data_IF_358458375490
#
_entry.id   IF_358458375490
#
_cell.length_a   1.000
_cell.length_b   1.000
_cell.length_c   1.000
_cell.angle_alpha   90.00
_cell.angle_beta   90.00
_cell.angle_gamma   90.00
#
_symmetry.space_group_name_H-M   'P 1'
#
loop_
_entity.id
_entity.type
_entity.pdbx_description
1 polymer ?
2 polymer ?
3 water ?
#
# COMPACT_ATOMS: atom_id res chain seq x y z
N UNK A 1 16.17 -10.44 -5.12
CA UNK A 1 17.53 -10.19 -4.67
C UNK A 1 17.90 -8.84 -5.29
N UNK A 2 18.86 -8.14 -4.69
CA UNK A 2 19.28 -6.86 -5.19
C UNK A 2 20.77 -7.03 -5.01
N UNK A 3 21.55 -6.17 -4.34
CA UNK A 3 22.97 -6.48 -4.18
C UNK A 3 23.06 -7.65 -3.17
N UNK A 4 22.10 -7.83 -2.24
CA UNK A 4 22.16 -9.02 -1.41
C UNK A 4 21.10 -9.97 -1.96
N UNK A 5 21.35 -11.28 -1.95
CA UNK A 5 20.41 -12.25 -2.46
C UNK A 5 19.66 -13.03 -1.38
N UNK A 6 18.35 -13.12 -1.59
CA UNK A 6 17.38 -13.75 -0.66
C UNK A 6 16.49 -14.73 -1.43
N UNK A 7 16.01 -15.90 -0.95
CA UNK A 7 14.99 -16.66 -1.65
C UNK A 7 13.82 -15.74 -1.91
N UNK A 8 13.18 -15.70 -3.06
CA UNK A 8 11.96 -14.92 -3.28
C UNK A 8 10.80 -15.28 -2.36
N UNK A 9 10.72 -16.54 -1.98
CA UNK A 9 9.61 -17.05 -1.23
C UNK A 9 10.06 -18.16 -0.30
N UNK A 10 9.50 -18.25 0.91
CA UNK A 10 9.75 -19.32 1.86
C UNK A 10 8.38 -19.59 2.47
N UNK A 11 8.07 -20.83 2.82
CA UNK A 11 6.80 -21.16 3.46
C UNK A 11 7.05 -22.16 4.56
N UNK A 12 6.21 -22.19 5.59
CA UNK A 12 6.36 -23.20 6.61
C UNK A 12 5.02 -23.38 7.27
N UNK A 13 4.85 -24.47 7.97
CA UNK A 13 3.60 -24.76 8.68
C UNK A 13 3.60 -24.12 10.06
N UNK A 14 2.47 -23.76 10.70
CA UNK A 14 2.44 -23.26 12.09
C UNK A 14 3.26 -24.15 13.01
N UNK A 15 3.96 -23.52 13.93
CA UNK A 15 4.78 -24.23 14.89
C UNK A 15 6.12 -24.65 14.36
N UNK A 16 6.37 -24.67 13.06
CA UNK A 16 7.60 -25.16 12.47
C UNK A 16 8.69 -24.08 12.52
N UNK A 17 9.91 -24.45 12.16
CA UNK A 17 11.01 -23.51 12.08
C UNK A 17 11.21 -23.15 10.62
N UNK A 18 11.43 -21.90 10.20
CA UNK A 18 11.82 -21.64 8.83
C UNK A 18 13.06 -20.75 8.86
N UNK A 19 13.81 -20.80 7.77
CA UNK A 19 15.02 -20.07 7.60
C UNK A 19 15.01 -19.23 6.33
N UNK A 20 15.51 -18.00 6.43
CA UNK A 20 15.61 -17.10 5.30
C UNK A 20 17.07 -16.69 5.16
N UNK A 21 17.74 -17.08 4.08
CA UNK A 21 19.12 -16.70 3.86
C UNK A 21 19.30 -15.35 3.13
N UNK A 22 20.47 -14.77 3.27
CA UNK A 22 20.81 -13.48 2.72
C UNK A 22 22.27 -13.63 2.30
N UNK A 23 22.59 -13.79 1.02
CA UNK A 23 23.96 -13.97 0.59
C UNK A 23 24.50 -12.70 0.00
N UNK A 24 25.66 -12.23 0.41
CA UNK A 24 26.32 -11.10 -0.20
C UNK A 24 27.68 -11.54 -0.71
N UNK A 25 28.72 -10.75 -0.48
CA UNK A 25 30.06 -10.97 -1.04
C UNK A 25 31.11 -10.45 -0.08
N UNK A 26 32.36 -10.58 -0.47
CA UNK A 26 33.50 -10.03 0.24
C UNK A 26 33.39 -8.56 0.49
N UNK A 27 32.61 -7.79 -0.26
CA UNK A 27 32.61 -6.37 -0.02
C UNK A 27 31.68 -5.97 1.08
N UNK A 28 30.72 -6.83 1.41
CA UNK A 28 29.73 -6.37 2.38
C UNK A 28 29.63 -7.33 3.52
N UNK A 29 28.79 -8.37 3.49
CA UNK A 29 28.71 -9.29 4.62
C UNK A 29 30.05 -9.99 4.87
N UNK A 30 30.80 -10.35 3.83
CA UNK A 30 32.10 -10.99 4.01
C UNK A 30 33.17 -10.01 4.45
N UNK A 31 32.83 -8.74 4.78
CA UNK A 31 33.84 -7.76 5.15
C UNK A 31 33.69 -7.29 6.58
N UNK A 32 33.11 -8.10 7.46
CA UNK A 32 32.97 -7.70 8.86
C UNK A 32 32.00 -6.59 9.12
N UNK A 33 30.91 -6.65 8.34
CA UNK A 33 29.81 -5.70 8.50
C UNK A 33 28.65 -6.46 9.09
N UNK A 34 27.87 -5.74 9.87
CA UNK A 34 26.66 -6.31 10.44
C UNK A 34 25.51 -6.55 9.45
N UNK A 35 24.55 -7.46 9.72
CA UNK A 35 23.41 -7.71 8.84
C UNK A 35 22.18 -7.38 9.67
N UNK A 36 21.33 -6.50 9.18
CA UNK A 36 20.10 -6.13 9.84
C UNK A 36 18.92 -6.69 9.06
N UNK A 37 17.78 -6.87 9.73
CA UNK A 37 16.64 -7.52 9.14
C UNK A 37 15.43 -6.67 9.40
N UNK A 38 14.55 -6.52 8.41
CA UNK A 38 13.35 -5.72 8.52
C UNK A 38 12.17 -6.59 8.14
N UNK A 39 11.04 -6.37 8.78
CA UNK A 39 9.82 -7.09 8.51
C UNK A 39 8.85 -6.08 7.90
N UNK A 40 8.18 -6.38 6.78
CA UNK A 40 7.32 -5.39 6.22
C UNK A 40 5.98 -6.06 5.98
N UNK A 41 5.01 -5.66 6.78
CA UNK A 41 3.66 -6.20 6.72
C UNK A 41 2.90 -5.44 5.63
N UNK A 42 1.79 -5.94 5.07
CA UNK A 42 1.06 -5.30 4.00
C UNK A 42 0.68 -3.85 4.30
N UNK A 43 1.09 -3.05 3.33
CA UNK A 43 0.82 -1.62 3.34
C UNK A 43 1.46 -0.88 4.51
N UNK A 44 2.59 -1.32 5.09
CA UNK A 44 3.19 -0.55 6.15
C UNK A 44 4.67 -0.36 5.79
N UNK A 45 5.28 0.57 6.52
CA UNK A 45 6.69 0.83 6.42
C UNK A 45 7.38 -0.42 6.98
N UNK A 46 8.63 -0.78 6.58
CA UNK A 46 9.45 -1.79 7.25
C UNK A 46 9.63 -1.50 8.74
N UNK A 47 9.77 -2.53 9.56
CA UNK A 47 10.04 -2.42 10.97
C UNK A 47 11.41 -3.10 11.15
N UNK A 48 12.35 -2.54 11.89
CA UNK A 48 13.63 -3.19 12.17
C UNK A 48 13.38 -4.34 13.16
N UNK A 49 13.90 -5.54 12.97
CA UNK A 49 13.71 -6.62 13.94
C UNK A 49 14.78 -6.56 14.98
N UNK A 50 14.46 -6.83 16.25
CA UNK A 50 15.37 -6.77 17.40
C UNK A 50 15.54 -8.21 17.90
N UNK A 51 16.75 -8.76 17.97
CA UNK A 51 16.93 -10.16 18.35
C UNK A 51 17.18 -10.37 19.84
N UNK A 52 17.53 -9.31 20.62
CA UNK A 52 17.71 -9.39 22.07
C UNK A 52 16.46 -9.87 22.77
N UNK A 53 16.74 -11.00 23.44
CA UNK A 53 15.79 -11.75 24.27
C UNK A 53 14.56 -12.13 23.49
N UNK A 54 14.76 -12.26 22.16
CA UNK A 54 13.66 -12.58 21.29
C UNK A 54 13.57 -14.12 21.29
N UNK A 55 12.45 -14.62 21.78
CA UNK A 55 12.22 -16.04 21.90
C UNK A 55 12.12 -16.77 20.59
N UNK A 56 11.52 -16.19 19.54
CA UNK A 56 11.30 -16.90 18.28
C UNK A 56 12.18 -16.59 17.07
N UNK A 57 12.82 -15.40 17.05
CA UNK A 57 13.60 -14.92 15.93
C UNK A 57 15.08 -14.91 16.25
N UNK A 58 15.94 -15.45 15.41
CA UNK A 58 17.36 -15.38 15.70
C UNK A 58 18.17 -15.28 14.42
N UNK A 59 19.42 -14.86 14.43
CA UNK A 59 20.19 -14.74 13.21
C UNK A 59 21.47 -15.53 13.27
N UNK A 60 21.97 -15.95 12.13
CA UNK A 60 23.24 -16.62 11.97
C UNK A 60 23.94 -15.90 10.84
N UNK A 61 25.27 -16.00 10.77
CA UNK A 61 26.06 -15.37 9.72
C UNK A 61 27.32 -16.20 9.56
N UNK A 62 27.81 -16.48 8.37
CA UNK A 62 29.06 -17.18 8.22
C UNK A 62 29.61 -16.79 6.86
N UNK A 63 30.76 -16.12 6.83
CA UNK A 63 31.35 -15.75 5.57
C UNK A 63 30.52 -14.64 4.93
N UNK A 64 30.10 -14.91 3.72
CA UNK A 64 29.32 -13.97 2.97
C UNK A 64 27.83 -14.26 3.07
N UNK A 65 27.32 -15.15 3.93
CA UNK A 65 25.89 -15.26 4.06
C UNK A 65 25.41 -15.22 5.50
N UNK A 66 24.20 -14.75 5.65
CA UNK A 66 23.52 -14.64 6.94
C UNK A 66 22.15 -15.30 6.83
N UNK A 67 21.51 -15.58 7.96
CA UNK A 67 20.24 -16.26 7.96
C UNK A 67 19.40 -15.79 9.11
N UNK A 68 18.12 -15.66 8.83
CA UNK A 68 17.16 -15.33 9.84
C UNK A 68 16.43 -16.63 10.08
N UNK A 69 16.28 -17.08 11.33
CA UNK A 69 15.49 -18.26 11.70
C UNK A 69 14.26 -17.84 12.50
N UNK A 70 13.10 -18.36 12.17
CA UNK A 70 11.89 -18.10 12.93
C UNK A 70 11.42 -19.46 13.45
N UNK A 71 11.22 -19.61 14.75
CA UNK A 71 10.72 -20.86 15.32
C UNK A 71 9.31 -20.61 15.80
N UNK A 72 8.55 -21.69 15.86
CA UNK A 72 7.19 -21.61 16.36
C UNK A 72 6.41 -20.68 15.48
N UNK A 73 6.57 -20.90 14.18
CA UNK A 73 5.93 -20.07 13.18
C UNK A 73 4.43 -19.84 13.38
N UNK A 74 4.01 -18.59 13.36
CA UNK A 74 2.62 -18.20 13.50
C UNK A 74 2.13 -17.48 12.27
N UNK A 75 0.83 -17.52 11.97
CA UNK A 75 0.26 -16.79 10.86
C UNK A 75 0.53 -15.30 10.95
N UNK A 76 0.66 -14.63 12.09
CA UNK A 76 0.97 -13.21 12.02
C UNK A 76 2.44 -12.90 11.66
N UNK A 77 3.24 -13.94 11.40
CA UNK A 77 4.58 -13.75 10.90
C UNK A 77 4.57 -13.62 9.39
N UNK A 78 3.43 -13.76 8.69
CA UNK A 78 3.43 -13.59 7.26
C UNK A 78 3.74 -12.15 6.94
N UNK A 79 4.75 -11.95 6.10
CA UNK A 79 5.24 -10.63 5.79
C UNK A 79 6.38 -10.83 4.80
N UNK A 80 6.87 -9.70 4.30
CA UNK A 80 8.08 -9.63 3.52
C UNK A 80 9.22 -9.31 4.46
N UNK A 81 10.34 -9.99 4.25
CA UNK A 81 11.51 -9.87 5.11
C UNK A 81 12.68 -9.45 4.24
N UNK A 82 13.44 -8.41 4.65
CA UNK A 82 14.56 -7.88 3.90
C UNK A 82 15.79 -7.93 4.78
N UNK A 83 16.92 -8.38 4.25
CA UNK A 83 18.15 -8.22 5.00
C UNK A 83 18.85 -6.97 4.47
N UNK A 84 19.75 -6.40 5.25
CA UNK A 84 20.45 -5.20 4.84
C UNK A 84 21.86 -5.25 5.45
N UNK A 85 22.90 -4.80 4.74
CA UNK A 85 24.24 -4.78 5.26
C UNK A 85 24.91 -3.51 4.76
N UNK A 86 26.25 -3.44 4.76
CA UNK A 86 27.02 -2.22 4.51
C UNK A 86 28.18 -2.56 3.61
N UNK A 87 28.51 -1.63 2.74
CA UNK A 87 29.67 -1.72 1.87
C UNK A 87 30.24 -0.34 2.08
N UNK A 88 31.15 -0.25 3.01
CA UNK A 88 31.69 1.05 3.43
C UNK A 88 30.57 1.83 4.15
N UNK A 89 30.25 3.03 3.70
CA UNK A 89 29.12 3.71 4.30
C UNK A 89 27.87 3.49 3.49
N UNK A 90 27.92 2.73 2.39
CA UNK A 90 26.72 2.48 1.60
C UNK A 90 25.88 1.45 2.34
N UNK A 91 24.57 1.66 2.42
CA UNK A 91 23.70 0.64 2.98
C UNK A 91 23.22 -0.18 1.82
N UNK A 92 23.26 -1.48 1.92
CA UNK A 92 22.88 -2.38 0.84
C UNK A 92 21.67 -3.25 1.22
N UNK A 93 20.54 -3.35 0.49
CA UNK A 93 19.39 -4.21 0.82
C UNK A 93 19.33 -5.47 -0.05
N UNK A 94 18.86 -6.54 0.57
CA UNK A 94 18.48 -7.71 -0.16
C UNK A 94 17.21 -7.44 -0.92
N UNK A 95 16.88 -8.39 -1.80
CA UNK A 95 15.70 -8.23 -2.62
C UNK A 95 14.40 -8.61 -1.96
N UNK A 96 14.31 -9.26 -0.80
CA UNK A 96 13.03 -9.51 -0.16
C UNK A 96 12.62 -10.96 -0.24
N UNK A 97 11.97 -11.47 0.80
CA UNK A 97 11.47 -12.84 0.85
C UNK A 97 10.06 -12.75 1.40
N UNK A 98 9.10 -13.29 0.66
CA UNK A 98 7.71 -13.32 1.07
C UNK A 98 7.58 -14.57 1.91
N UNK A 99 7.23 -14.46 3.19
CA UNK A 99 7.00 -15.66 3.99
C UNK A 99 5.52 -16.03 3.98
N UNK A 100 5.16 -17.25 3.64
CA UNK A 100 3.78 -17.70 3.66
C UNK A 100 3.68 -18.74 4.78
N UNK A 101 2.62 -18.66 5.59
CA UNK A 101 2.36 -19.68 6.59
C UNK A 101 1.31 -20.58 5.95
N UNK A 102 1.66 -21.85 5.91
CA UNK A 102 0.82 -22.87 5.33
C UNK A 102 -0.34 -23.30 6.26
N UNK A 103 -1.24 -24.07 5.66
CA UNK A 103 -2.34 -24.74 6.33
C UNK A 103 -3.34 -23.79 6.97
N UNK A 104 -3.45 -22.58 6.44
CA UNK A 104 -4.40 -21.62 6.99
C UNK A 104 -5.80 -21.96 6.45
N UNK A 105 -6.86 -21.85 7.26
CA UNK A 105 -8.22 -22.23 6.85
C UNK A 105 -8.79 -21.47 5.69
N UNK A 106 -9.51 -22.15 4.82
CA UNK A 106 -10.17 -21.47 3.72
C UNK A 106 -11.22 -20.49 4.29
N UNK A 107 -11.29 -19.22 3.83
CA UNK A 107 -12.35 -18.29 4.24
C UNK A 107 -13.15 -17.90 3.01
N UNK A 108 -14.48 -18.11 2.95
CA UNK A 108 -15.27 -17.77 1.76
C UNK A 108 -15.50 -16.27 1.71
N UNK A 109 -15.62 -15.58 0.58
CA UNK A 109 -15.73 -14.12 0.55
C UNK A 109 -17.06 -13.52 1.02
N UNK A 110 -17.09 -12.35 1.63
CA UNK A 110 -18.29 -11.59 1.87
C UNK A 110 -18.41 -10.74 0.60
N UNK A 111 -19.59 -10.66 -0.03
CA UNK A 111 -19.80 -9.88 -1.25
C UNK A 111 -20.82 -8.77 -0.98
N UNK A 112 -20.57 -7.52 -1.31
CA UNK A 112 -21.54 -6.44 -1.11
C UNK A 112 -21.71 -5.86 -2.51
N UNK A 113 -22.92 -5.67 -3.01
CA UNK A 113 -23.11 -5.11 -4.33
C UNK A 113 -23.92 -3.83 -4.20
N UNK A 114 -23.54 -2.71 -4.79
CA UNK A 114 -24.27 -1.45 -4.75
C UNK A 114 -24.75 -1.14 -6.15
N UNK A 115 -26.03 -0.75 -6.26
CA UNK A 115 -26.58 -0.16 -7.49
C UNK A 115 -25.96 1.23 -7.79
N UNK A 116 -26.07 1.80 -8.99
CA UNK A 116 -25.74 3.18 -9.30
C UNK A 116 -26.45 4.17 -8.40
N UNK A 117 -25.80 5.23 -7.91
CA UNK A 117 -26.50 6.30 -7.18
C UNK A 117 -27.37 7.11 -8.18
N UNK A 118 -28.47 7.73 -7.74
CA UNK A 118 -29.28 8.55 -8.63
C UNK A 118 -28.48 9.72 -9.12
N UNK A 119 -27.58 10.18 -8.25
CA UNK A 119 -26.69 11.27 -8.60
C UNK A 119 -25.84 10.99 -9.86
N UNK A 120 -25.27 9.78 -9.92
CA UNK A 120 -24.47 9.37 -11.03
C UNK A 120 -25.31 9.22 -12.27
N UNK A 121 -26.55 8.75 -12.11
CA UNK A 121 -27.41 8.60 -13.30
C UNK A 121 -27.69 9.97 -13.93
N UNK A 122 -27.70 11.07 -13.13
CA UNK A 122 -27.85 12.45 -13.59
C UNK A 122 -26.65 12.80 -14.45
N UNK A 123 -25.45 12.34 -14.06
CA UNK A 123 -24.25 12.50 -14.87
C UNK A 123 -24.26 11.65 -16.15
N UNK A 124 -25.33 10.93 -16.46
CA UNK A 124 -25.44 10.07 -17.63
C UNK A 124 -24.51 8.88 -17.60
N UNK A 125 -24.20 8.37 -16.40
CA UNK A 125 -23.28 7.25 -16.22
C UNK A 125 -23.84 6.33 -15.14
N UNK A 126 -23.41 5.07 -15.07
CA UNK A 126 -23.92 4.14 -14.06
C UNK A 126 -22.82 3.13 -13.72
N UNK A 127 -22.46 3.04 -12.44
CA UNK A 127 -21.47 2.09 -12.01
C UNK A 127 -22.12 1.23 -10.96
N UNK A 128 -22.03 -0.10 -11.11
CA UNK A 128 -22.44 -1.09 -10.13
C UNK A 128 -21.13 -1.52 -9.47
N UNK A 129 -21.10 -1.59 -8.14
CA UNK A 129 -19.89 -1.78 -7.38
C UNK A 129 -20.03 -3.10 -6.60
N UNK A 130 -19.26 -4.11 -6.95
CA UNK A 130 -19.18 -5.37 -6.21
C UNK A 130 -17.89 -5.46 -5.37
N UNK A 131 -18.02 -5.44 -4.04
CA UNK A 131 -16.92 -5.44 -3.11
C UNK A 131 -16.81 -6.82 -2.49
N UNK A 132 -15.58 -7.36 -2.54
CA UNK A 132 -15.36 -8.75 -2.17
C UNK A 132 -14.31 -8.76 -1.10
N UNK A 133 -14.65 -9.26 0.07
CA UNK A 133 -13.70 -9.22 1.15
C UNK A 133 -13.63 -10.49 2.00
N UNK A 134 -12.52 -10.52 2.73
CA UNK A 134 -12.19 -11.53 3.70
C UNK A 134 -12.07 -12.93 3.20
N UNK A 135 -11.55 -13.11 2.02
CA UNK A 135 -11.42 -14.45 1.52
C UNK A 135 -10.00 -14.99 1.54
N UNK A 136 -9.86 -16.31 1.56
CA UNK A 136 -8.59 -16.96 1.60
C UNK A 136 -8.79 -18.39 1.09
N UNK A 137 -7.98 -18.94 0.17
CA UNK A 137 -6.85 -18.26 -0.45
C UNK A 137 -7.23 -17.14 -1.42
N UNK A 138 -6.26 -16.41 -1.96
CA UNK A 138 -6.49 -15.22 -2.76
C UNK A 138 -6.92 -15.35 -4.20
N UNK A 139 -7.52 -16.36 -4.79
CA UNK A 139 -7.99 -16.23 -6.16
C UNK A 139 -9.51 -16.24 -6.15
N UNK A 140 -10.14 -15.41 -6.98
CA UNK A 140 -11.59 -15.44 -7.17
C UNK A 140 -11.84 -15.21 -8.63
N UNK A 141 -13.02 -15.61 -9.09
CA UNK A 141 -13.46 -15.36 -10.43
C UNK A 141 -14.68 -14.49 -10.17
N UNK A 142 -14.85 -13.43 -10.94
CA UNK A 142 -15.95 -12.50 -10.76
C UNK A 142 -16.54 -12.48 -12.13
N UNK A 143 -17.84 -12.68 -12.17
CA UNK A 143 -18.55 -12.59 -13.45
C UNK A 143 -19.83 -11.80 -13.20
N UNK A 144 -20.31 -11.16 -14.24
CA UNK A 144 -21.51 -10.36 -14.15
C UNK A 144 -22.55 -10.92 -15.11
N UNK A 145 -23.79 -10.90 -14.61
CA UNK A 145 -24.98 -11.23 -15.37
C UNK A 145 -26.04 -10.10 -15.38
N UNK A 146 -26.60 -9.91 -16.57
CA UNK A 146 -27.69 -8.97 -16.86
C UNK A 146 -28.84 -9.96 -17.09
N UNK A 147 -29.76 -9.98 -16.12
CA UNK A 147 -30.79 -10.99 -16.00
C UNK A 147 -30.11 -12.34 -15.91
N UNK A 148 -30.10 -13.18 -16.95
CA UNK A 148 -29.37 -14.45 -16.87
C UNK A 148 -28.16 -14.46 -17.82
N UNK A 149 -28.05 -13.52 -18.76
CA UNK A 149 -26.96 -13.57 -19.71
C UNK A 149 -25.70 -12.90 -19.16
N UNK A 150 -24.49 -13.40 -19.54
CA UNK A 150 -23.19 -12.85 -19.14
C UNK A 150 -22.88 -11.50 -19.68
N UNK A 151 -22.25 -10.66 -18.86
CA UNK A 151 -21.86 -9.34 -19.29
C UNK A 151 -20.34 -9.45 -19.31
N UNK A 152 -19.74 -9.10 -20.45
CA UNK A 152 -18.28 -9.09 -20.62
C UNK A 152 -17.73 -7.69 -20.67
N UNK A 153 -18.44 -6.84 -21.44
CA UNK A 153 -17.97 -5.48 -21.63
C UNK A 153 -18.23 -4.63 -20.41
N UNK A 154 -17.31 -3.72 -20.21
CA UNK A 154 -17.42 -2.72 -19.18
C UNK A 154 -17.00 -3.19 -17.83
N UNK A 155 -16.35 -4.34 -17.69
CA UNK A 155 -15.98 -4.85 -16.37
C UNK A 155 -14.51 -4.55 -16.04
N UNK A 156 -14.26 -4.04 -14.84
CA UNK A 156 -12.94 -3.75 -14.34
C UNK A 156 -12.86 -4.43 -12.96
N UNK A 157 -12.02 -5.47 -12.82
CA UNK A 157 -11.83 -6.18 -11.57
C UNK A 157 -10.40 -6.02 -11.11
N UNK A 158 -10.17 -5.72 -9.84
CA UNK A 158 -8.85 -5.66 -9.31
C UNK A 158 -8.28 -7.06 -9.05
N UNK A 159 -6.95 -7.09 -8.92
CA UNK A 159 -6.23 -8.27 -8.50
C UNK A 159 -6.36 -8.34 -7.01
N UNK A 160 -6.56 -9.46 -6.32
CA UNK A 160 -6.85 -9.49 -4.90
C UNK A 160 -5.65 -8.98 -4.12
N UNK A 161 -5.78 -8.31 -2.98
CA UNK A 161 -4.59 -7.89 -2.31
C UNK A 161 -4.79 -8.21 -0.87
N UNK A 162 -3.69 -8.51 -0.21
CA UNK A 162 -3.74 -9.01 1.14
C UNK A 162 -3.91 -7.91 2.15
N UNK A 163 -4.85 -8.15 3.04
CA UNK A 163 -5.18 -7.22 4.11
C UNK A 163 -4.29 -7.55 5.33
N UNK A 164 -4.33 -6.68 6.34
CA UNK A 164 -3.60 -6.85 7.59
C UNK A 164 -3.96 -8.19 8.21
N UNK A 165 -5.25 -8.51 8.20
CA UNK A 165 -5.72 -9.76 8.76
C UNK A 165 -5.30 -11.04 8.04
N UNK A 166 -4.49 -10.95 6.98
CA UNK A 166 -4.04 -12.03 6.12
C UNK A 166 -5.02 -12.61 5.11
N UNK A 167 -6.25 -12.09 5.07
CA UNK A 167 -7.20 -12.44 4.03
C UNK A 167 -7.12 -11.42 2.90
N UNK A 168 -7.77 -11.64 1.78
CA UNK A 168 -7.71 -10.78 0.59
C UNK A 168 -9.02 -10.02 0.40
N UNK A 169 -8.88 -8.93 -0.33
CA UNK A 169 -9.99 -8.06 -0.71
C UNK A 169 -9.90 -7.81 -2.19
N UNK A 170 -10.98 -7.68 -2.93
CA UNK A 170 -10.96 -7.35 -4.33
C UNK A 170 -12.21 -6.49 -4.66
N UNK A 171 -12.36 -5.92 -5.86
CA UNK A 171 -13.48 -5.08 -6.25
C UNK A 171 -13.68 -5.34 -7.72
N UNK A 172 -14.92 -5.25 -8.18
CA UNK A 172 -15.21 -5.30 -9.61
C UNK A 172 -16.25 -4.19 -9.82
N UNK A 173 -16.09 -3.46 -10.92
CA UNK A 173 -16.90 -2.32 -11.28
C UNK A 173 -17.48 -2.62 -12.64
N UNK A 174 -18.77 -2.41 -12.82
CA UNK A 174 -19.40 -2.61 -14.12
C UNK A 174 -19.93 -1.25 -14.55
N UNK A 175 -19.53 -0.80 -15.72
CA UNK A 175 -19.96 0.50 -16.23
C UNK A 175 -21.03 0.27 -17.27
N UNK A 176 -22.16 0.93 -17.09
CA UNK A 176 -23.32 0.80 -17.95
C UNK A 176 -23.80 2.19 -18.36
N UNK A 177 -24.61 2.33 -19.40
CA UNK A 177 -25.25 3.61 -19.69
C UNK A 177 -26.51 3.57 -18.83
N UNK A 178 -27.15 4.66 -18.41
CA UNK A 178 -28.41 4.62 -17.68
C UNK A 178 -29.51 3.82 -18.40
N UNK A 179 -29.56 3.84 -19.74
CA UNK A 179 -30.56 3.08 -20.46
C UNK A 179 -30.28 1.59 -20.33
N UNK A 180 -29.02 1.11 -20.46
CA UNK A 180 -28.72 -0.30 -20.22
C UNK A 180 -29.10 -0.74 -18.82
N UNK A 181 -28.85 0.11 -17.82
CA UNK A 181 -29.25 -0.21 -16.46
C UNK A 181 -30.77 -0.32 -16.35
N UNK A 182 -31.54 0.64 -16.87
CA UNK A 182 -32.98 0.59 -16.71
C UNK A 182 -33.63 -0.53 -17.51
N UNK A 183 -33.00 -0.98 -18.59
CA UNK A 183 -33.57 -2.03 -19.40
C UNK A 183 -33.36 -3.47 -18.95
N UNK A 184 -33.06 -3.80 -17.68
CA UNK A 184 -32.95 -5.21 -17.26
C UNK A 184 -33.61 -5.34 -15.93
N UNK A 185 -34.17 -6.50 -15.63
CA UNK A 185 -34.83 -6.62 -14.35
C UNK A 185 -33.78 -6.75 -13.23
N UNK A 186 -32.61 -7.39 -13.50
CA UNK A 186 -31.57 -7.57 -12.49
C UNK A 186 -30.18 -7.60 -13.10
N UNK A 187 -29.22 -7.29 -12.23
CA UNK A 187 -27.78 -7.44 -12.50
C UNK A 187 -27.26 -8.20 -11.30
N UNK A 188 -26.41 -9.21 -11.57
CA UNK A 188 -25.78 -10.01 -10.52
C UNK A 188 -24.26 -9.94 -10.64
N UNK A 189 -23.67 -9.81 -9.47
CA UNK A 189 -22.25 -10.00 -9.32
C UNK A 189 -22.09 -11.44 -8.75
N UNK A 190 -21.45 -12.30 -9.53
CA UNK A 190 -21.23 -13.69 -9.24
C UNK A 190 -19.75 -13.91 -8.93
N UNK A 191 -19.44 -14.32 -7.72
CA UNK A 191 -18.09 -14.46 -7.25
C UNK A 191 -17.85 -15.92 -6.91
N UNK A 192 -17.00 -16.62 -7.67
CA UNK A 192 -16.66 -17.99 -7.34
C UNK A 192 -15.27 -18.09 -6.73
N UNK A 193 -15.20 -18.81 -5.63
CA UNK A 193 -14.01 -18.99 -4.85
C UNK A 193 -13.89 -20.46 -4.48
N UNK A 194 -12.77 -21.08 -4.92
CA UNK A 194 -12.48 -22.47 -4.61
C UNK A 194 -13.69 -23.32 -4.88
N UNK A 195 -14.24 -23.08 -6.06
CA UNK A 195 -15.40 -23.83 -6.48
C UNK A 195 -16.73 -23.43 -5.85
N UNK A 196 -16.93 -22.54 -4.90
CA UNK A 196 -18.29 -22.15 -4.46
C UNK A 196 -18.60 -20.75 -4.90
N UNK A 197 -19.83 -20.53 -5.31
CA UNK A 197 -20.27 -19.25 -5.81
C UNK A 197 -21.14 -18.57 -4.78
N UNK A 198 -20.95 -17.26 -4.69
CA UNK A 198 -21.74 -16.37 -3.86
C UNK A 198 -22.30 -15.43 -4.94
N UNK A 199 -23.60 -15.17 -5.04
CA UNK A 199 -24.12 -14.28 -6.04
C UNK A 199 -24.93 -13.17 -5.34
N UNK A 200 -24.94 -11.94 -5.84
CA UNK A 200 -25.68 -10.86 -5.23
C UNK A 200 -26.28 -10.15 -6.41
N UNK A 201 -27.53 -9.72 -6.22
CA UNK A 201 -28.29 -9.16 -7.30
C UNK A 201 -28.88 -7.80 -6.92
N UNK A 202 -29.08 -6.94 -7.90
CA UNK A 202 -29.69 -5.64 -7.68
C UNK A 202 -30.59 -5.41 -8.87
N UNK A 203 -31.60 -4.59 -8.66
CA UNK A 203 -32.62 -4.30 -9.65
C UNK A 203 -32.84 -2.79 -9.70
N UNK A 204 -33.10 -2.20 -10.88
CA UNK A 204 -33.55 -0.81 -11.01
C UNK A 204 -34.81 -0.52 -10.19
N UNK B 1 6.10 10.18 19.81
CA UNK B 1 7.41 9.56 20.04
C UNK B 1 8.27 10.21 18.95
N UNK B 2 9.33 9.57 18.48
CA UNK B 2 10.10 10.04 17.33
C UNK B 2 9.08 10.02 16.20
N UNK B 3 8.86 11.07 15.43
CA UNK B 3 7.88 11.05 14.37
C UNK B 3 8.59 11.69 13.18
N UNK B 4 8.50 11.02 12.01
CA UNK B 4 9.09 11.48 10.78
C UNK B 4 7.95 11.61 9.80
N UNK B 5 7.87 12.69 9.04
CA UNK B 5 6.78 12.87 8.10
C UNK B 5 7.30 13.45 6.81
N UNK B 6 7.09 12.73 5.72
CA UNK B 6 7.43 13.14 4.37
C UNK B 6 6.49 14.23 3.83
N UNK B 7 6.90 15.01 2.86
CA UNK B 7 6.05 15.98 2.22
C UNK B 7 6.65 16.21 0.87
N UNK B 8 5.86 16.28 -0.18
CA UNK B 8 6.37 16.68 -1.49
C UNK B 8 5.27 16.49 -2.52
N UNK B 9 5.50 16.77 -3.80
CA UNK B 9 4.54 16.57 -4.86
C UNK B 9 4.23 15.07 -4.98
N UNK B 10 3.01 14.80 -5.39
CA UNK B 10 2.63 13.43 -5.63
C UNK B 10 2.82 13.12 -7.10
N UNK B 11 2.85 14.06 -8.02
CA UNK B 11 2.98 13.83 -9.46
C UNK B 11 4.13 14.73 -9.95
N UNK B 12 5.06 14.19 -10.72
CA UNK B 12 6.18 14.95 -11.25
C UNK B 12 6.26 14.56 -12.71
N UNK B 13 6.46 15.54 -13.60
CA UNK B 13 6.63 15.25 -15.02
C UNK B 13 8.01 14.67 -15.31
N UNK B 14 8.18 13.77 -16.30
CA UNK B 14 9.47 13.30 -16.77
C UNK B 14 10.37 14.50 -17.04
N UNK B 15 11.63 14.37 -16.57
CA UNK B 15 12.75 15.26 -16.73
C UNK B 15 12.80 16.31 -15.67
N UNK B 16 11.72 16.53 -14.94
CA UNK B 16 11.76 17.46 -13.84
C UNK B 16 12.51 16.91 -12.61
N UNK B 17 12.57 17.70 -11.54
CA UNK B 17 13.26 17.35 -10.32
C UNK B 17 12.22 17.02 -9.25
N UNK B 18 12.31 15.83 -8.65
CA UNK B 18 11.49 15.43 -7.55
C UNK B 18 12.11 16.09 -6.34
N UNK B 19 11.31 16.70 -5.50
CA UNK B 19 11.79 17.34 -4.32
C UNK B 19 10.97 16.82 -3.13
N UNK B 20 11.52 16.31 -2.02
CA UNK B 20 10.72 15.82 -0.92
C UNK B 20 11.30 16.31 0.36
N UNK B 21 10.56 16.65 1.42
CA UNK B 21 11.11 17.08 2.69
C UNK B 21 10.60 16.16 3.80
N UNK B 22 11.38 15.97 4.85
CA UNK B 22 11.01 15.15 5.95
C UNK B 22 11.20 16.05 7.14
N UNK B 23 10.22 16.05 8.04
CA UNK B 23 10.27 16.83 9.25
C UNK B 23 10.29 15.76 10.32
N UNK B 24 11.18 16.04 11.24
CA UNK B 24 11.58 15.13 12.28
C UNK B 24 11.04 15.67 13.59
N UNK B 25 10.51 14.87 14.51
CA UNK B 25 10.21 15.42 15.81
C UNK B 25 10.31 14.32 16.82
N UNK B 26 10.57 14.69 18.07
CA UNK B 26 10.66 13.71 19.13
C UNK B 26 12.07 13.15 19.26
N UNK B 27 13.07 13.72 18.59
CA UNK B 27 14.41 13.17 18.67
C UNK B 27 15.39 14.30 18.52
N UNK B 28 16.68 14.06 18.83
CA UNK B 28 17.70 15.06 18.57
C UNK B 28 18.01 14.95 17.08
N UNK B 29 18.30 16.04 16.40
CA UNK B 29 18.59 15.99 14.99
C UNK B 29 20.03 15.68 14.67
N UNK B 30 20.91 15.90 15.62
CA UNK B 30 22.32 15.80 15.35
C UNK B 30 23.00 14.47 15.61
N UNK B 31 22.31 13.37 15.90
CA UNK B 31 23.11 12.17 16.14
C UNK B 31 22.76 11.02 15.22
N UNK B 32 22.16 11.32 14.05
CA UNK B 32 21.59 10.30 13.18
C UNK B 32 21.89 10.60 11.74
N UNK B 33 21.99 9.53 10.96
CA UNK B 33 22.07 9.68 9.53
C UNK B 33 20.63 9.73 8.99
N UNK B 34 20.20 10.89 8.55
CA UNK B 34 18.85 11.07 8.05
C UNK B 34 18.82 10.48 6.67
N UNK B 35 17.95 9.47 6.54
CA UNK B 35 17.92 8.61 5.39
C UNK B 35 16.71 8.74 4.48
N UNK B 36 16.90 8.43 3.21
CA UNK B 36 15.82 8.23 2.28
C UNK B 36 15.99 6.83 1.69
N UNK B 37 14.86 6.13 1.62
CA UNK B 37 14.76 4.78 1.02
C UNK B 37 13.51 4.84 0.11
N UNK B 38 13.43 4.16 -1.02
CA UNK B 38 12.26 4.16 -1.84
C UNK B 38 11.91 2.74 -2.14
N UNK B 39 10.66 2.53 -2.49
CA UNK B 39 10.17 1.21 -2.84
C UNK B 39 9.24 1.35 -4.03
N UNK B 40 9.70 1.06 -5.26
CA UNK B 40 8.93 1.07 -6.48
C UNK B 40 7.80 0.06 -6.34
N UNK B 41 6.58 0.27 -6.92
CA UNK B 41 5.41 -0.58 -6.75
C UNK B 41 5.74 -2.01 -7.19
N UNK B 42 5.42 -2.92 -6.28
CA UNK B 42 5.73 -4.32 -6.45
C UNK B 42 7.23 -4.66 -6.51
N UNK B 43 8.15 -3.82 -5.97
CA UNK B 43 9.57 -4.12 -6.00
C UNK B 43 10.16 -4.03 -4.60
N UNK B 44 11.44 -4.32 -4.40
CA UNK B 44 12.03 -4.26 -3.08
C UNK B 44 12.45 -2.86 -2.72
N UNK B 45 13.10 -2.74 -1.58
CA UNK B 45 13.55 -1.48 -1.00
C UNK B 45 14.85 -1.08 -1.63
N UNK B 46 15.06 0.18 -1.82
CA UNK B 46 16.30 0.66 -2.41
C UNK B 46 16.76 1.86 -1.63
N UNK B 47 17.94 1.76 -1.01
CA UNK B 47 18.52 2.85 -0.29
C UNK B 47 18.91 3.97 -1.27
N UNK B 48 18.72 5.23 -0.86
CA UNK B 48 19.01 6.33 -1.75
C UNK B 48 20.22 7.00 -1.14
N UNK B 49 20.22 7.37 0.13
CA UNK B 49 21.35 8.04 0.72
C UNK B 49 21.00 8.56 2.07
N UNK B 50 22.00 9.15 2.72
CA UNK B 50 21.79 9.77 4.01
C UNK B 50 22.51 11.13 4.04
N UNK B 51 22.19 11.92 5.04
CA UNK B 51 22.90 13.15 5.32
C UNK B 51 22.92 13.27 6.84
N UNK B 52 24.09 13.71 7.32
CA UNK B 52 24.35 13.98 8.74
C UNK B 52 24.27 15.50 8.89
N UNK B 53 23.97 16.08 10.06
CA UNK B 53 23.79 17.51 10.18
C UNK B 53 25.05 18.29 9.84
N UNK B 54 26.25 17.75 9.98
CA UNK B 54 27.46 18.46 9.57
C UNK B 54 27.57 18.56 8.04
N UNK B 55 26.82 17.79 7.26
CA UNK B 55 26.92 17.83 5.83
C UNK B 55 27.50 16.54 5.34
N UNK B 56 28.04 15.65 6.19
CA UNK B 56 28.52 14.34 5.71
C UNK B 56 27.38 13.61 5.01
N UNK B 57 27.65 13.10 3.83
CA UNK B 57 26.59 12.54 3.06
C UNK B 57 27.16 11.43 2.22
N UNK B 58 26.28 10.50 1.88
CA UNK B 58 26.63 9.46 0.94
C UNK B 58 25.38 9.05 0.20
N UNK B 59 25.46 8.57 -1.02
CA UNK B 59 24.29 8.21 -1.77
C UNK B 59 24.56 6.93 -2.54
N UNK B 60 23.50 6.31 -3.03
CA UNK B 60 23.59 5.07 -3.77
C UNK B 60 24.35 5.36 -5.07
N UNK B 61 25.43 4.66 -5.46
CA UNK B 61 26.17 4.94 -6.70
C UNK B 61 25.30 4.89 -7.95
N UNK B 62 24.19 4.15 -8.03
CA UNK B 62 23.44 4.12 -9.26
C UNK B 62 22.58 5.35 -9.47
N UNK B 63 22.53 6.24 -8.52
CA UNK B 63 21.79 7.48 -8.67
C UNK B 63 22.82 8.62 -8.64
N UNK B 64 24.09 8.32 -8.90
CA UNK B 64 25.13 9.33 -8.82
C UNK B 64 24.79 10.41 -9.87
N UNK B 65 24.98 11.65 -9.43
CA UNK B 65 24.74 12.73 -10.34
C UNK B 65 23.31 13.24 -10.23
N UNK B 66 22.33 12.52 -9.66
CA UNK B 66 20.98 13.06 -9.58
C UNK B 66 20.53 13.49 -8.21
N UNK B 67 21.26 13.15 -7.16
CA UNK B 67 20.84 13.34 -5.78
C UNK B 67 21.47 14.57 -5.11
N UNK B 68 20.69 15.39 -4.47
CA UNK B 68 21.24 16.42 -3.62
C UNK B 68 20.40 16.27 -2.37
N UNK B 69 21.04 16.26 -1.21
CA UNK B 69 20.37 16.21 0.07
C UNK B 69 20.69 17.49 0.76
N UNK B 70 19.63 17.96 1.40
CA UNK B 70 19.64 19.24 2.05
C UNK B 70 19.26 19.02 3.49
N UNK B 71 19.83 19.77 4.40
CA UNK B 71 19.56 19.72 5.83
C UNK B 71 19.15 21.15 6.20
N UNK B 72 18.23 21.30 7.13
CA UNK B 72 17.88 22.60 7.62
C UNK B 72 17.67 22.35 9.11
N UNK B 73 18.75 22.60 9.82
CA UNK B 73 18.79 22.42 11.26
C UNK B 73 17.79 23.32 11.99
N UNK B 74 17.52 24.54 11.54
CA UNK B 74 16.59 25.42 12.22
C UNK B 74 15.17 24.87 12.14
N UNK B 75 14.82 24.21 11.04
CA UNK B 75 13.51 23.60 10.95
C UNK B 75 13.53 22.13 11.34
N UNK B 76 14.64 21.42 11.63
CA UNK B 76 14.65 19.97 11.84
C UNK B 76 14.08 19.25 10.63
N UNK B 77 14.52 19.68 9.48
CA UNK B 77 14.03 19.12 8.24
C UNK B 77 15.23 18.73 7.40
N UNK B 78 14.99 17.76 6.52
CA UNK B 78 16.00 17.43 5.55
C UNK B 78 15.22 17.09 4.28
N UNK B 79 15.85 17.25 3.12
CA UNK B 79 15.16 17.11 1.86
C UNK B 79 15.96 16.28 0.88
N UNK B 80 15.28 15.71 -0.09
CA UNK B 80 15.88 14.97 -1.15
C UNK B 80 15.53 15.77 -2.39
N UNK B 81 16.42 15.93 -3.37
CA UNK B 81 16.09 16.49 -4.67
C UNK B 81 16.71 15.46 -5.60
N UNK B 82 15.90 14.92 -6.48
CA UNK B 82 16.32 13.89 -7.41
C UNK B 82 15.99 14.51 -8.76
N UNK B 83 16.99 14.78 -9.58
CA UNK B 83 16.76 15.49 -10.82
C UNK B 83 16.52 14.52 -11.94
N UNK B 84 16.03 15.04 -13.04
CA UNK B 84 15.80 14.27 -14.24
C UNK B 84 15.06 12.94 -14.01
N UNK B 85 13.88 13.03 -13.40
CA UNK B 85 13.15 11.81 -13.13
C UNK B 85 12.61 11.17 -14.40
N UNK B 86 12.41 9.87 -14.39
CA UNK B 86 11.79 9.18 -15.48
C UNK B 86 10.71 8.32 -14.81
N UNK B 87 9.93 7.53 -15.54
CA UNK B 87 8.92 6.65 -14.99
C UNK B 87 9.51 5.70 -13.98
N UNK B 88 10.72 5.25 -14.20
CA UNK B 88 11.45 4.42 -13.29
C UNK B 88 11.52 4.95 -11.86
N UNK B 89 11.43 6.29 -11.66
CA UNK B 89 11.48 6.85 -10.31
C UNK B 89 10.14 6.88 -9.60
N UNK B 90 9.08 6.37 -10.22
CA UNK B 90 7.82 6.23 -9.49
C UNK B 90 8.04 5.26 -8.32
N UNK B 91 7.79 5.68 -7.08
CA UNK B 91 8.00 4.83 -5.94
C UNK B 91 7.38 5.46 -4.72
N UNK B 92 7.25 4.69 -3.62
CA UNK B 92 7.00 5.25 -2.31
C UNK B 92 8.37 5.66 -1.75
N UNK B 93 8.51 6.87 -1.24
CA UNK B 93 9.75 7.40 -0.70
C UNK B 93 9.56 7.53 0.78
N UNK B 94 10.41 6.87 1.53
CA UNK B 94 10.38 6.93 2.97
C UNK B 94 11.53 7.77 3.50
N UNK B 95 11.34 8.67 4.47
CA UNK B 95 12.53 9.15 5.14
C UNK B 95 12.65 8.32 6.39
N UNK B 96 13.86 8.15 6.89
CA UNK B 96 14.08 7.25 7.98
C UNK B 96 15.25 7.71 8.83
N UNK B 97 15.31 7.14 10.01
CA UNK B 97 16.37 7.34 10.95
C UNK B 97 17.34 6.14 10.97
N UNK B 98 18.59 6.42 10.51
CA UNK B 98 19.63 5.40 10.51
C UNK B 98 20.51 5.73 11.73
N UNK B 99 20.69 4.74 12.59
CA UNK B 99 21.43 4.86 13.85
C UNK B 99 22.94 4.89 13.66
N UNK B 100 23.44 4.84 12.43
CA UNK B 100 24.84 4.80 12.02
C UNK B 100 25.30 3.41 12.38
N UNK B 101 25.33 2.97 13.64
CA UNK B 101 25.59 1.56 13.92
C UNK B 101 24.29 1.15 14.61
N UNK B 102 23.56 0.18 14.08
CA UNK B 102 22.35 -0.22 14.71
C UNK B 102 21.16 -0.38 13.77
N UNK B 103 21.24 0.10 12.53
CA UNK B 103 20.18 -0.04 11.54
C UNK B 103 19.22 1.13 11.46
N UNK B 104 18.20 0.95 10.63
CA UNK B 104 17.29 2.04 10.37
C UNK B 104 16.08 1.73 11.26
N UNK B 105 15.88 2.46 12.38
CA UNK B 105 14.89 2.04 13.37
C UNK B 105 13.56 2.74 13.31
N UNK B 106 13.44 3.93 12.72
CA UNK B 106 12.19 4.63 12.71
C UNK B 106 12.00 5.05 11.25
N UNK B 107 10.84 4.81 10.69
CA UNK B 107 10.56 5.05 9.28
C UNK B 107 9.37 5.96 9.23
N UNK B 108 9.29 6.88 8.25
CA UNK B 108 8.08 7.67 8.11
C UNK B 108 6.99 6.79 7.48
N UNK B 109 5.93 7.38 7.00
CA UNK B 109 4.79 6.63 6.51
C UNK B 109 4.96 6.33 5.03
N UNK B 110 5.73 7.17 4.36
CA UNK B 110 6.08 7.00 2.96
C UNK B 110 5.27 7.93 2.11
N UNK B 111 5.82 8.55 1.06
CA UNK B 111 5.00 9.28 0.12
C UNK B 111 5.18 8.74 -1.26
N UNK B 112 4.03 8.52 -1.88
CA UNK B 112 3.99 7.96 -3.21
C UNK B 112 4.18 9.12 -4.19
N UNK B 113 5.19 8.99 -5.03
CA UNK B 113 5.44 9.92 -6.11
C UNK B 113 5.28 9.18 -7.43
N UNK B 114 4.41 9.70 -8.29
CA UNK B 114 4.20 9.15 -9.59
C UNK B 114 4.82 10.15 -10.58
N UNK B 115 5.61 9.61 -11.49
CA UNK B 115 6.25 10.40 -12.54
C UNK B 115 5.50 10.12 -13.81
N UNK B 116 4.84 11.11 -14.38
CA UNK B 116 3.95 10.88 -15.51
C UNK B 116 3.79 12.16 -16.29
N UNK B 117 3.50 12.02 -17.58
CA UNK B 117 3.08 13.15 -18.40
C UNK B 117 1.60 13.46 -18.26
N UNK B 118 0.78 12.58 -17.70
CA UNK B 118 -0.66 12.80 -17.56
C UNK B 118 -0.94 13.86 -16.51
N UNK B 119 -2.00 14.67 -16.61
CA UNK B 119 -2.32 15.72 -15.64
C UNK B 119 -3.08 15.13 -14.47
N UNK B 120 -3.02 15.71 -13.28
CA UNK B 120 -3.87 15.28 -12.21
C UNK B 120 -5.36 15.54 -12.53
N UNK B 121 -6.23 14.74 -11.94
CA UNK B 121 -7.65 14.92 -12.02
C UNK B 121 -8.19 14.55 -10.65
N UNK B 122 -8.93 15.45 -10.01
CA UNK B 122 -9.54 15.18 -8.72
C UNK B 122 -10.76 14.24 -8.88
N UNK B 123 -11.24 13.55 -7.86
CA UNK B 123 -12.28 12.55 -8.01
C UNK B 123 -13.71 13.08 -8.13
N UNK B 124 -14.65 12.40 -8.77
CA UNK B 124 -16.06 12.73 -8.55
C UNK B 124 -16.50 11.81 -7.42
N UNK B 125 -17.22 12.24 -6.38
CA UNK B 125 -17.61 11.38 -5.29
C UNK B 125 -19.12 11.13 -5.36
N UNK B 126 -19.56 9.88 -5.38
CA UNK B 126 -20.96 9.53 -5.37
C UNK B 126 -21.29 8.79 -4.09
N UNK B 127 -22.45 8.98 -3.46
CA UNK B 127 -22.84 8.23 -2.27
C UNK B 127 -23.28 6.81 -2.61
N UNK B 128 -23.00 5.82 -1.80
CA UNK B 128 -23.45 4.45 -2.03
C UNK B 128 -24.36 4.21 -0.84
N UNK B 129 -25.66 4.46 -1.06
CA UNK B 129 -26.68 4.38 -0.02
C UNK B 129 -26.95 2.96 0.46
N UNK B 130 -27.15 2.77 1.78
CA UNK B 130 -27.51 1.49 2.37
C UNK B 130 -28.79 0.94 1.75
N UNK B 139 -27.21 -4.63 10.39
CA UNK B 139 -26.23 -3.64 10.03
C UNK B 139 -26.54 -3.33 8.58
N UNK B 140 -26.17 -2.14 8.13
CA UNK B 140 -26.34 -1.81 6.73
C UNK B 140 -24.92 -1.39 6.34
N UNK B 141 -24.54 -1.50 5.08
CA UNK B 141 -23.24 -1.06 4.65
C UNK B 141 -23.55 0.17 3.83
N UNK B 142 -22.88 1.26 4.04
CA UNK B 142 -23.10 2.40 3.17
C UNK B 142 -21.69 2.85 2.75
N UNK B 143 -21.51 3.66 1.72
CA UNK B 143 -20.17 4.03 1.31
C UNK B 143 -20.13 5.20 0.37
N UNK B 144 -18.93 5.45 -0.16
CA UNK B 144 -18.67 6.48 -1.14
C UNK B 144 -17.82 5.85 -2.23
N UNK B 145 -18.20 6.15 -3.47
CA UNK B 145 -17.53 5.74 -4.66
C UNK B 145 -16.68 6.95 -5.03
N UNK B 146 -15.36 6.84 -5.00
CA UNK B 146 -14.43 7.92 -5.36
C UNK B 146 -13.96 7.55 -6.76
N UNK B 147 -14.51 8.19 -7.76
CA UNK B 147 -14.41 7.86 -9.18
C UNK B 147 -13.43 8.72 -9.97
N UNK B 148 -12.67 8.08 -10.83
CA UNK B 148 -11.86 8.75 -11.85
C UNK B 148 -10.91 9.87 -11.47
N UNK B 149 -9.89 9.48 -10.73
CA UNK B 149 -8.92 10.43 -10.28
C UNK B 149 -7.55 9.94 -10.71
N UNK B 150 -6.58 10.84 -10.70
CA UNK B 150 -5.24 10.47 -11.05
C UNK B 150 -4.30 11.50 -10.43
N UNK B 151 -3.13 11.17 -9.83
CA UNK B 151 -2.71 9.80 -9.56
C UNK B 151 -3.27 9.36 -8.21
N UNK B 152 -2.78 8.22 -7.76
CA UNK B 152 -2.96 7.80 -6.39
C UNK B 152 -2.12 8.73 -5.53
N UNK B 153 -2.35 8.80 -4.22
CA UNK B 153 -3.47 8.16 -3.53
C UNK B 153 -4.62 9.13 -3.22
N UNK B 154 -5.68 8.63 -2.63
CA UNK B 154 -6.74 9.45 -2.16
C UNK B 154 -6.88 9.00 -0.70
N UNK B 155 -7.18 9.89 0.23
CA UNK B 155 -7.44 9.56 1.62
C UNK B 155 -8.96 9.65 1.85
N UNK B 156 -9.61 8.68 2.48
CA UNK B 156 -11.02 8.78 2.77
C UNK B 156 -11.20 8.61 4.28
N UNK B 157 -11.81 9.56 4.97
CA UNK B 157 -12.14 9.35 6.35
C UNK B 157 -13.64 9.55 6.49
N UNK B 158 -14.18 9.08 7.60
CA UNK B 158 -15.60 9.20 7.84
C UNK B 158 -15.76 10.00 9.10
N UNK B 159 -16.62 10.99 8.94
CA UNK B 159 -17.02 11.91 9.97
C UNK B 159 -15.78 12.57 10.52
N UNK B 160 -14.98 13.13 9.63
CA UNK B 160 -13.70 13.76 9.96
C UNK B 160 -12.80 12.93 10.90
N UNK B 161 -12.78 11.61 10.72
CA UNK B 161 -11.97 10.74 11.54
C UNK B 161 -12.69 10.22 12.76
N UNK B 162 -13.90 10.69 13.04
CA UNK B 162 -14.60 10.22 14.22
C UNK B 162 -15.00 8.78 14.04
N UNK B 163 -15.30 8.33 12.83
CA UNK B 163 -15.78 6.97 12.68
C UNK B 163 -14.60 6.20 12.15
N UNK B 164 -14.18 5.20 12.89
CA UNK B 164 -13.13 4.29 12.48
C UNK B 164 -13.65 2.86 12.54
N UNK B 165 -14.65 2.64 13.38
CA UNK B 165 -15.17 1.32 13.61
C UNK B 165 -15.88 0.78 12.38
N UNK B 166 -15.31 -0.26 11.77
CA UNK B 166 -15.97 -0.91 10.66
C UNK B 166 -15.87 -0.17 9.34
N UNK B 167 -14.78 0.57 9.12
CA UNK B 167 -14.54 1.25 7.87
C UNK B 167 -13.65 0.35 7.02
N UNK B 168 -13.92 0.14 5.74
CA UNK B 168 -13.04 -0.61 4.88
C UNK B 168 -12.93 0.12 3.57
N UNK B 169 -11.75 0.70 3.34
CA UNK B 169 -11.46 1.33 2.06
C UNK B 169 -10.75 0.29 1.22
N UNK B 170 -11.27 0.00 0.03
CA UNK B 170 -10.73 -1.02 -0.83
C UNK B 170 -9.60 -0.46 -1.71
N UNK B 171 -8.67 -1.28 -2.22
CA UNK B 171 -7.66 -0.87 -3.20
C UNK B 171 -8.33 -0.35 -4.44
N UNK B 172 -7.78 0.73 -5.01
CA UNK B 172 -8.30 1.31 -6.23
C UNK B 172 -8.13 0.38 -7.41
N UNK B 173 -8.95 0.58 -8.43
CA UNK B 173 -8.83 -0.13 -9.68
C UNK B 173 -8.27 0.88 -10.67
N UNK B 174 -7.35 0.48 -11.53
CA UNK B 174 -6.89 1.34 -12.57
C UNK B 174 -7.73 0.93 -13.74
N UNK B 175 -8.51 1.88 -14.23
CA UNK B 175 -9.42 1.62 -15.31
C UNK B 175 -8.74 1.81 -16.65
N UNK B 176 -9.28 1.24 -17.73
CA UNK B 176 -8.79 1.49 -19.07
C UNK B 176 -8.68 2.95 -19.45
N UNK B 177 -9.46 3.85 -18.87
CA UNK B 177 -9.25 5.26 -19.11
C UNK B 177 -7.89 5.76 -18.62
N UNK B 178 -7.17 5.02 -17.78
CA UNK B 178 -5.95 5.47 -17.16
C UNK B 178 -6.23 6.15 -15.83
N UNK B 179 -7.49 6.21 -15.41
CA UNK B 179 -7.87 6.85 -14.17
C UNK B 179 -8.21 5.79 -13.14
N UNK B 180 -8.12 6.09 -11.86
CA UNK B 180 -8.43 5.21 -10.77
C UNK B 180 -9.82 5.46 -10.22
N UNK B 181 -10.42 4.44 -9.61
CA UNK B 181 -11.61 4.59 -8.79
C UNK B 181 -11.39 3.68 -7.58
N UNK B 182 -11.93 4.07 -6.40
CA UNK B 182 -11.99 3.17 -5.28
C UNK B 182 -13.32 3.34 -4.54
N UNK B 183 -13.59 2.49 -3.57
CA UNK B 183 -14.80 2.61 -2.77
C UNK B 183 -14.42 2.43 -1.32
N UNK B 184 -15.06 3.16 -0.45
CA UNK B 184 -14.88 3.05 0.97
C UNK B 184 -16.28 2.76 1.49
N UNK B 185 -16.39 1.79 2.38
CA UNK B 185 -17.67 1.40 2.92
C UNK B 185 -17.55 1.29 4.44
N UNK B 186 -18.59 1.62 5.17
CA UNK B 186 -18.59 1.48 6.60
C UNK B 186 -19.86 0.67 6.95
N UNK B 187 -19.72 -0.30 7.85
CA UNK B 187 -20.82 -1.14 8.29
C UNK B 187 -21.39 -0.49 9.54
N UNK B 188 -22.67 -0.16 9.54
CA UNK B 188 -23.31 0.52 10.66
C UNK B 188 -24.50 -0.25 11.24
N UNK B 189 -24.84 -0.09 12.54
CA UNK B 189 -26.10 -0.52 13.14
C UNK B 189 -27.28 0.17 12.45
N UNK B 190 -28.29 -0.64 12.16
CA UNK B 190 -29.46 -0.22 11.38
C UNK B 190 -30.33 0.83 12.10
N UNK B 191 -30.24 0.82 13.41
CA UNK B 191 -30.89 1.78 14.28
C UNK B 191 -30.47 3.23 14.00
N UNK B 192 -29.22 3.39 13.60
CA UNK B 192 -28.65 4.70 13.37
C UNK B 192 -29.04 5.38 12.07
N UNK B 193 -29.57 4.67 11.05
CA UNK B 193 -29.88 5.23 9.75
C UNK B 193 -31.00 6.26 9.69
N UNK B 194 -30.75 7.39 10.34
CA UNK B 194 -31.73 8.45 10.48
C UNK B 194 -31.26 9.30 11.64
N UNK B 195 -30.84 8.65 12.72
CA UNK B 195 -30.34 9.34 13.88
C UNK B 195 -28.89 9.79 13.80
N UNK B 196 -28.04 9.10 13.03
CA UNK B 196 -26.63 9.45 12.90
C UNK B 196 -26.35 9.86 11.46
N UNK B 197 -25.42 10.80 11.31
CA UNK B 197 -24.97 11.27 10.03
C UNK B 197 -23.64 10.61 9.61
N UNK B 198 -23.55 10.34 8.31
CA UNK B 198 -22.39 9.69 7.75
C UNK B 198 -21.87 10.59 6.67
N UNK B 199 -20.68 11.14 6.90
CA UNK B 199 -20.01 11.96 5.91
C UNK B 199 -18.67 11.35 5.50
N UNK B 200 -18.41 11.14 4.21
CA UNK B 200 -17.07 10.71 3.83
C UNK B 200 -16.32 11.95 3.36
N UNK B 201 -15.07 12.07 3.82
CA UNK B 201 -14.20 13.22 3.59
C UNK B 201 -13.15 12.64 2.68
N UNK B 202 -13.07 13.09 1.45
CA UNK B 202 -12.17 12.56 0.47
C UNK B 202 -11.12 13.66 0.24
N UNK B 203 -9.86 13.34 0.31
CA UNK B 203 -8.84 14.32 0.12
C UNK B 203 -7.89 13.79 -0.93
N UNK B 204 -7.75 14.46 -2.06
CA UNK B 204 -6.85 14.05 -3.13
C UNK B 204 -5.80 15.14 -3.21
N UNK B 205 -4.75 14.91 -2.43
CA UNK B 205 -3.69 15.90 -2.34
C UNK B 205 -3.08 16.23 -3.69
N UNK B 206 -2.81 15.37 -4.69
CA UNK B 206 -2.24 15.77 -5.97
C UNK B 206 -2.97 16.83 -6.77
N UNK B 207 -4.31 16.86 -6.66
CA UNK B 207 -5.05 17.88 -7.39
C UNK B 207 -5.56 18.91 -6.42
N UNK B 208 -5.19 18.84 -5.14
CA UNK B 208 -5.66 19.73 -4.08
C UNK B 208 -7.20 19.81 -4.07
N UNK B 209 -7.87 18.68 -4.03
CA UNK B 209 -9.32 18.62 -4.03
C UNK B 209 -9.74 17.94 -2.74
N UNK B 210 -10.64 18.54 -1.98
CA UNK B 210 -11.21 17.86 -0.84
C UNK B 210 -12.72 17.90 -1.08
N UNK B 211 -13.39 16.75 -0.96
CA UNK B 211 -14.83 16.67 -1.12
C UNK B 211 -15.44 16.08 0.14
N UNK B 212 -16.48 16.70 0.66
CA UNK B 212 -17.29 16.10 1.73
C UNK B 212 -18.65 15.78 1.15
N UNK B 213 -19.03 14.52 1.31
CA UNK B 213 -20.30 14.01 0.84
C UNK B 213 -21.07 13.27 1.94
N UNK B 214 -22.26 13.79 2.26
CA UNK B 214 -23.11 13.17 3.26
C UNK B 214 -23.77 11.96 2.64
N UNK B 215 -23.82 10.80 3.24
CA UNK B 215 -24.54 9.68 2.64
C UNK B 215 -25.86 9.44 3.40
N UNK B 216 -26.98 9.50 2.69
CA UNK B 216 -28.33 9.26 3.21
C UNK B 216 -28.87 7.98 2.60
N UNK B 217 -29.79 7.30 3.30
CA UNK B 217 -30.67 6.27 2.73
C UNK B 217 -31.84 6.82 1.89
#
# INVERSE_FOLDING_TARGET
>A
ASVLTQPPSVSGAPGQRVTISCTGSSSNIGAGHNVKWYQQLPGTAPKLLIFHNNARFSVSKSGTSATLAITGLQAEDEADYYCQSYDRSLRVFGGGTKLTVLRQPKAAPSVTLFPPSSEELQANKATLVCLISDFYPGAVTVAWKADSSPVKAGVETTTPSKQSNNKYAASSYLSLTPEQWKSHKSYSCQVTHEGSTVEKTVAPTECS
>B
AVQLEQSGPGLVRPSQTLSLTCTVSGTSFDDYYWTWVRQPPGRGLEWIGYVFYTGTTLLDPSLRGRVTMLVNTSKNQFSLRLSSVTAADTAVYYCARNLIAGGIDVWGQGSLVTVSSASTKGPSVFPLAPSSKSTSGGTAALGCLVKDYFPEPVTVSWNSGALTSGVHTFPAVLQSSGLYSLSSVVTVPSSSLGTQTYICNVNHKPSNTKVDKKVEP
#
